data_IF_909301348290
#
_entry.id   IF_909301348290
#
_cell.length_a   1.000
_cell.length_b   1.000
_cell.length_c   1.000
_cell.angle_alpha   90.00
_cell.angle_beta   90.00
_cell.angle_gamma   90.00
#
_symmetry.space_group_name_H-M   'P 1'
#
loop_
_entity.id
_entity.type
_entity.pdbx_description
1 polymer ?
#
# COMPACT_ATOMS: atom_id res chain seq x y z
N UNK A 1 6.43 -63.74 32.82
CA UNK A 1 5.39 -62.68 32.87
C UNK A 1 5.64 -61.42 32.06
N UNK A 2 5.00 -61.23 30.60
CA UNK A 2 4.69 -60.13 30.29
C UNK A 2 3.87 -58.99 31.02
N UNK A 3 4.50 -57.55 31.24
CA UNK A 3 3.53 -56.48 31.68
C UNK A 3 3.51 -55.32 30.10
N UNK A 4 2.51 -55.75 29.93
CA UNK A 4 1.87 -54.74 28.66
C UNK A 4 1.81 -53.64 29.22
N UNK A 5 2.75 -52.36 28.78
CA UNK A 5 2.73 -50.87 28.83
C UNK A 5 1.50 -50.20 27.83
N UNK A 6 0.55 -49.89 29.13
CA UNK A 6 -0.31 -48.93 28.18
C UNK A 6 -0.16 -47.87 27.33
N UNK A 7 -0.21 -47.67 26.49
CA UNK A 7 -0.23 -46.32 25.10
C UNK A 7 -1.19 -45.49 25.92
N UNK A 8 -0.24 -44.35 26.50
CA UNK A 8 -1.40 -43.24 26.75
C UNK A 8 -1.83 -42.25 25.32
N UNK A 9 -3.30 -42.11 25.29
CA UNK A 9 -3.99 -41.21 24.17
C UNK A 9 -2.85 -39.69 24.57
N UNK A 10 -2.77 -38.97 23.47
CA UNK A 10 -2.37 -37.79 23.76
C UNK A 10 -3.46 -36.92 24.02
N UNK A 11 -3.04 -35.49 24.71
CA UNK A 11 -4.94 -35.04 24.96
C UNK A 11 -5.12 -34.31 23.87
N UNK A 12 -6.56 -34.31 23.51
CA UNK A 12 -7.29 -33.93 22.62
C UNK A 12 -7.84 -32.32 22.77
N UNK A 13 -7.08 -31.33 21.78
CA UNK A 13 -7.25 -29.86 21.72
C UNK A 13 -8.26 -29.35 22.26
N UNK A 14 -8.82 -28.96 23.23
CA UNK A 14 -10.37 -28.15 23.46
C UNK A 14 -10.95 -27.71 21.92
N UNK A 15 -11.79 -28.32 21.74
CA UNK A 15 -13.10 -28.02 20.34
C UNK A 15 -13.32 -26.52 20.91
N UNK A 16 -13.05 -25.23 20.60
CA UNK A 16 -14.01 -23.85 20.51
C UNK A 16 -15.17 -24.43 20.25
N UNK A 17 -16.14 -24.77 21.53
CA UNK A 17 -17.79 -24.39 21.34
C UNK A 17 -18.09 -22.95 20.32
N UNK A 18 -18.36 -22.34 19.63
CA UNK A 18 -18.94 -21.34 18.79
C UNK A 18 -19.82 -20.56 19.65
N UNK A 19 -19.31 -19.34 20.10
CA UNK A 19 -20.38 -18.10 20.30
C UNK A 19 -21.20 -17.67 19.61
N UNK A 20 -22.50 -17.72 19.52
CA UNK A 20 -23.18 -17.13 18.48
C UNK A 20 -22.98 -15.62 18.30
N UNK A 21 -22.09 -15.10 18.41
CA UNK A 21 -21.57 -13.18 18.34
C UNK A 21 -20.66 -13.71 16.29
N UNK A 22 -20.21 -14.36 15.91
CA UNK A 22 -20.10 -15.11 14.80
C UNK A 22 -20.51 -14.47 13.63
N UNK A 23 -20.67 -12.73 13.61
CA UNK A 23 -21.50 -12.11 12.33
C UNK A 23 -20.04 -12.36 11.39
N UNK A 24 -20.73 -13.63 10.42
CA UNK A 24 -19.70 -14.24 9.76
C UNK A 24 -18.51 -13.68 8.45
N UNK A 25 -17.53 -13.82 8.66
CA UNK A 25 -16.53 -13.27 8.04
C UNK A 25 -17.33 -13.70 6.28
N UNK A 26 -17.37 -12.57 5.77
CA UNK A 26 -17.91 -12.84 4.11
C UNK A 26 -17.20 -13.76 3.25
N UNK A 27 -16.71 -14.47 2.51
CA UNK A 27 -15.81 -15.01 1.95
C UNK A 27 -15.86 -13.54 0.40
N UNK A 28 -15.01 -13.45 0.05
CA UNK A 28 -14.25 -12.47 -0.66
C UNK A 28 -15.28 -13.26 -2.77
N UNK A 29 -15.60 -12.81 -2.94
CA UNK A 29 -16.59 -13.35 -4.07
C UNK A 29 -16.93 -12.39 -5.25
N UNK A 30 -16.93 -11.93 -6.56
CA UNK A 30 -17.56 -11.30 -7.10
C UNK A 30 -17.22 -9.72 -6.92
N UNK A 31 -18.47 -9.18 -6.93
CA UNK A 31 -18.58 -7.27 -7.18
C UNK A 31 -18.69 -6.84 -5.57
N UNK A 32 -18.47 -5.91 -5.76
CA UNK A 32 -18.40 -4.79 -4.71
C UNK A 32 -20.13 -5.07 -4.25
N UNK A 33 -20.44 -5.13 -2.74
CA UNK A 33 -22.03 -4.77 -2.22
C UNK A 33 -22.69 -4.01 -3.38
N UNK A 34 -24.03 -3.86 -2.80
CA UNK A 34 -24.67 -2.71 -3.53
C UNK A 34 -24.18 -1.43 -2.71
N UNK A 35 -24.62 -0.15 -3.92
CA UNK A 35 -23.62 1.00 -3.59
C UNK A 35 -24.29 1.44 -1.94
N UNK A 36 -25.77 1.60 -1.49
CA UNK A 36 -26.35 1.92 -0.55
C UNK A 36 -25.29 1.13 0.75
N UNK A 37 -25.33 -0.14 0.25
CA UNK A 37 -24.50 -0.91 1.43
C UNK A 37 -22.63 -0.29 1.83
N UNK A 38 -22.16 -0.19 0.32
CA UNK A 38 -21.19 0.71 0.22
C UNK A 38 -20.95 1.87 1.19
N UNK A 39 -21.54 2.25 0.70
CA UNK A 39 -21.95 4.23 1.43
C UNK A 39 -22.40 3.97 3.17
N UNK A 40 -23.03 3.01 3.15
CA UNK A 40 -23.87 3.13 4.90
C UNK A 40 -22.80 2.59 5.79
N UNK A 41 -21.53 1.55 5.23
CA UNK A 41 -20.22 0.94 5.51
C UNK A 41 -19.40 2.07 5.58
N UNK A 42 -19.05 2.90 4.85
CA UNK A 42 -18.47 4.23 4.21
C UNK A 42 -18.59 5.12 5.93
N UNK A 43 -19.95 5.27 6.28
CA UNK A 43 -20.05 6.48 6.80
C UNK A 43 -20.29 5.63 8.40
N UNK A 44 -20.57 4.54 8.66
CA UNK A 44 -20.36 4.01 9.90
C UNK A 44 -18.49 3.79 10.43
N UNK A 45 -17.66 3.70 9.26
CA UNK A 45 -16.66 3.56 10.05
C UNK A 45 -16.00 4.97 10.32
N UNK A 46 -16.44 5.68 9.31
CA UNK A 46 -16.05 7.11 9.70
C UNK A 46 -16.24 7.71 11.14
N UNK A 47 -17.49 7.42 11.13
CA UNK A 47 -17.83 7.74 12.65
C UNK A 47 -17.83 6.84 13.76
N UNK A 48 -17.38 5.97 13.39
CA UNK A 48 -16.91 5.13 14.66
C UNK A 48 -15.33 5.16 14.80
N UNK A 49 -14.45 5.73 13.82
CA UNK A 49 -13.14 5.89 14.62
C UNK A 49 -12.90 7.50 14.41
N UNK A 50 -13.76 8.46 14.27
CA UNK A 50 -13.02 9.82 14.37
C UNK A 50 -12.56 10.87 15.47
N UNK A 51 -13.38 9.94 16.78
CA UNK A 51 -12.62 10.18 18.12
C UNK A 51 -11.46 9.68 18.32
N UNK A 52 -11.06 8.84 17.55
CA UNK A 52 -9.62 8.24 17.80
C UNK A 52 -8.54 8.83 18.04
N UNK A 53 -7.66 9.50 18.77
CA UNK A 53 -6.75 10.54 18.95
C UNK A 53 -5.46 9.57 18.99
N UNK A 54 -5.55 8.40 18.98
CA UNK A 54 -4.18 7.24 19.03
C UNK A 54 -3.50 7.98 17.94
N UNK A 55 -1.90 8.09 18.37
CA UNK A 55 -0.77 7.84 17.09
C UNK A 55 -0.26 9.37 17.14
N UNK A 56 0.60 9.99 16.28
CA UNK A 56 1.24 11.39 16.17
C UNK A 56 1.69 11.39 14.96
N UNK A 57 1.33 12.63 14.68
CA UNK A 57 1.59 13.09 12.96
C UNK A 57 3.24 13.31 12.66
N UNK A 58 3.81 12.59 11.25
CA UNK A 58 4.94 12.80 11.30
C UNK A 58 5.89 13.88 11.15
N UNK A 59 6.69 13.99 12.03
CA UNK A 59 7.10 15.33 12.35
C UNK A 59 8.62 15.63 11.74
N UNK A 60 9.50 14.84 11.15
CA UNK A 60 10.96 14.33 10.54
C UNK A 60 10.91 14.33 9.28
N UNK A 61 9.46 14.99 8.79
CA UNK A 61 9.60 15.95 7.50
C UNK A 61 9.09 17.26 7.93
N UNK A 62 9.39 18.59 8.22
CA UNK A 62 8.88 19.70 8.82
C UNK A 62 7.57 20.37 8.41
N UNK A 63 7.32 19.70 6.62
CA UNK A 63 6.27 20.16 6.30
C UNK A 63 4.85 19.65 6.53
N UNK A 64 5.00 18.17 6.96
CA UNK A 64 4.08 17.41 7.77
C UNK A 64 4.16 17.62 9.20
N UNK A 65 4.49 17.77 9.42
CA UNK A 65 4.69 18.33 11.20
C UNK A 65 3.12 19.50 11.51
N UNK A 66 3.20 20.23 10.25
CA UNK A 66 1.84 21.56 10.15
C UNK A 66 0.58 20.62 10.21
N UNK A 67 0.10 19.69 9.55
CA UNK A 67 -0.59 18.74 8.81
C UNK A 67 -1.69 18.87 10.41
N UNK A 68 -3.31 19.01 10.17
CA UNK A 68 -4.21 18.91 10.97
C UNK A 68 -4.51 17.66 11.36
N UNK A 69 -4.02 16.94 12.67
CA UNK A 69 -4.25 15.41 13.25
C UNK A 69 -5.79 15.21 13.25
N UNK A 70 -6.82 16.17 13.16
CA UNK A 70 -8.18 16.01 12.74
C UNK A 70 -8.76 15.36 11.77
N UNK A 71 -7.97 15.63 10.54
CA UNK A 71 -8.06 15.08 9.48
C UNK A 71 -8.91 13.26 9.13
N UNK A 72 -9.38 13.05 8.29
CA UNK A 72 -9.78 11.78 8.30
C UNK A 72 -11.13 11.74 7.25
N UNK A 73 -10.19 10.82 6.40
CA UNK A 73 -11.15 10.61 5.49
C UNK A 73 -11.02 9.51 4.44
N UNK A 74 -12.02 8.66 3.94
CA UNK A 74 -12.32 6.96 3.68
C UNK A 74 -12.92 6.99 2.25
N UNK A 75 -12.14 6.51 1.16
CA UNK A 75 -12.81 6.53 0.23
C UNK A 75 -13.10 4.89 -0.52
N UNK A 76 -14.27 4.53 -1.74
CA UNK A 76 -13.73 3.69 -2.21
C UNK A 76 -13.96 3.62 -3.66
N UNK A 77 -13.53 3.06 -5.04
CA UNK A 77 -13.57 2.92 -5.86
C UNK A 77 -13.49 1.96 -6.37
N UNK A 78 -15.13 1.33 -7.40
CA UNK A 78 -15.72 0.10 -7.43
C UNK A 78 -14.70 -0.16 -9.04
N UNK A 79 -14.18 -0.94 -9.92
CA UNK A 79 -14.04 -1.65 -10.98
C UNK A 79 -15.01 -1.31 -12.20
N UNK A 80 -16.13 -0.91 -11.75
CA UNK A 80 -17.34 -0.45 -12.50
C UNK A 80 -17.30 1.19 -12.58
N UNK A 81 -16.19 2.05 -12.35
CA UNK A 81 -16.01 3.19 -12.54
C UNK A 81 -16.54 4.14 -11.54
N UNK A 82 -16.86 3.74 -10.13
CA UNK A 82 -17.97 4.89 -8.92
C UNK A 82 -16.62 4.35 -8.39
N UNK A 83 -16.83 6.18 -8.18
CA UNK A 83 -15.61 6.36 -6.85
C UNK A 83 -17.25 7.00 -5.79
N UNK A 84 -17.16 6.63 -4.08
CA UNK A 84 -17.79 7.32 -3.28
C UNK A 84 -16.62 7.31 -2.12
N UNK A 85 -16.66 8.50 -1.32
CA UNK A 85 -16.31 8.91 -0.46
C UNK A 85 -16.89 9.80 0.98
N UNK A 86 -16.21 9.91 2.39
CA UNK A 86 -16.81 10.37 3.02
C UNK A 86 -15.57 11.07 3.78
N UNK A 87 -16.14 11.97 5.10
CA UNK A 87 -15.16 12.63 5.50
C UNK A 87 -14.25 13.44 4.39
N UNK A 88 -13.31 13.41 5.24
CA UNK A 88 -12.39 14.53 4.45
C UNK A 88 -11.41 13.63 3.26
N UNK A 89 -12.15 12.96 2.58
CA UNK A 89 -12.09 12.27 1.27
C UNK A 89 -11.42 12.87 0.18
N UNK A 90 -11.90 13.97 0.02
CA UNK A 90 -11.22 14.97 -1.51
C UNK A 90 -10.42 16.32 -0.99
N UNK A 91 -9.94 16.00 0.45
CA UNK A 91 -8.73 16.75 0.84
C UNK A 91 -7.33 16.05 0.24
N UNK A 92 -6.83 17.57 -0.18
CA UNK A 92 -5.17 17.00 -1.05
C UNK A 92 -4.16 16.66 0.24
N UNK A 93 -3.73 15.78 0.11
CA UNK A 93 -2.29 15.43 0.67
C UNK A 93 -0.88 14.94 -0.03
N UNK A 94 0.17 14.80 0.24
CA UNK A 94 0.96 14.11 -0.61
C UNK A 94 1.32 12.80 -0.40
N UNK A 95 1.44 11.86 -1.82
CA UNK A 95 1.35 10.55 -1.78
C UNK A 95 2.34 9.75 -1.07
N UNK A 96 3.62 10.58 -0.75
CA UNK A 96 4.68 9.70 -0.23
C UNK A 96 5.02 8.38 -0.76
N UNK A 97 5.11 7.14 0.36
CA UNK A 97 5.09 5.88 -0.11
C UNK A 97 4.28 5.35 -0.25
N UNK A 98 3.53 6.00 -0.81
CA UNK A 98 1.83 5.15 -1.19
C UNK A 98 2.12 5.46 -2.64
N UNK A 99 2.95 5.93 -3.25
CA UNK A 99 3.59 6.12 -4.81
C UNK A 99 4.38 4.75 -5.15
N UNK A 100 5.11 4.27 -4.44
CA UNK A 100 5.84 2.90 -4.63
C UNK A 100 5.41 1.36 -5.23
N UNK A 101 4.22 1.18 -4.86
CA UNK A 101 3.62 -0.18 -5.95
C UNK A 101 3.38 0.47 -7.31
N UNK A 102 2.77 1.72 -7.48
CA UNK A 102 2.45 2.70 -8.73
C UNK A 102 4.00 2.63 -9.53
N UNK A 103 5.10 2.98 -8.81
CA UNK A 103 5.70 3.21 -9.34
C UNK A 103 6.55 1.40 -9.85
N UNK A 104 6.51 0.79 -9.33
CA UNK A 104 7.23 -0.56 -9.49
C UNK A 104 6.12 -1.36 -10.94
N UNK A 105 4.99 -0.99 -10.46
CA UNK A 105 4.42 -1.43 -11.42
C UNK A 105 4.63 -0.72 -13.14
N UNK A 106 4.75 0.68 -13.23
CA UNK A 106 5.27 1.34 -14.73
C UNK A 106 6.93 0.97 -14.56
N UNK A 107 7.53 0.69 -13.72
CA UNK A 107 8.93 -0.12 -14.07
C UNK A 107 8.74 -1.58 -14.82
N UNK A 108 7.70 -2.15 -14.31
CA UNK A 108 7.78 -3.98 -14.39
C UNK A 108 6.90 -3.62 -16.30
N UNK A 109 6.35 -2.73 -16.41
CA UNK A 109 5.37 -2.57 -17.79
C UNK A 109 6.31 -2.22 -19.05
N UNK A 110 7.24 -0.87 -18.11
CA UNK A 110 8.08 -0.64 -19.08
C UNK A 110 9.68 -1.60 -19.71
N UNK A 111 10.05 -2.42 -18.86
CA UNK A 111 11.21 -3.29 -18.50
C UNK A 111 10.90 -4.93 -18.63
N UNK A 112 9.64 -5.09 -17.99
CA UNK A 112 9.30 -6.42 -18.49
C UNK A 112 9.77 -7.08 -16.98
N UNK A 113 8.70 -7.98 -16.01
CA UNK A 113 8.62 -8.67 -14.69
C UNK A 113 10.01 -9.51 -14.48
N UNK A 114 10.51 -10.15 -15.95
CA UNK A 114 11.72 -10.93 -15.31
C UNK A 114 13.19 -9.89 -14.94
N UNK A 115 13.17 -9.27 -16.07
CA UNK A 115 14.09 -7.93 -15.84
C UNK A 115 14.35 -7.31 -14.24
N UNK A 116 13.20 -6.95 -14.25
CA UNK A 116 12.70 -5.72 -12.75
C UNK A 116 13.13 -7.05 -11.63
N UNK A 117 13.13 -8.13 -11.82
CA UNK A 117 12.79 -9.35 -10.52
C UNK A 117 14.28 -9.37 -10.76
N UNK A 118 15.61 -9.68 -11.63
CA UNK A 118 16.64 -9.61 -11.38
C UNK A 118 18.02 -8.42 -10.53
N UNK A 119 16.99 -7.40 -10.79
CA UNK A 119 17.40 -6.02 -10.30
C UNK A 119 17.45 -5.44 -9.15
N UNK A 120 15.81 -6.20 -8.92
CA UNK A 120 15.24 -6.01 -7.38
C UNK A 120 14.60 -6.96 -6.68
N UNK A 121 14.83 -7.07 -5.41
CA UNK A 121 13.85 -7.66 -4.16
C UNK A 121 12.66 -7.73 -4.60
N UNK A 122 12.26 -9.05 -3.82
CA UNK A 122 10.88 -9.28 -4.32
C UNK A 122 10.31 -9.69 -2.33
N UNK A 123 11.38 -9.96 -1.25
CA UNK A 123 10.98 -10.87 0.00
C UNK A 123 11.10 -9.57 1.12
N UNK A 124 10.17 -9.66 1.49
CA UNK A 124 10.08 -8.66 2.58
C UNK A 124 11.42 -8.52 3.86
N UNK A 125 11.56 -7.58 4.34
CA UNK A 125 12.98 -7.14 4.75
C UNK A 125 12.35 -7.43 6.51
N UNK A 126 11.45 -7.66 6.90
CA UNK A 126 11.22 -7.59 8.12
C UNK A 126 11.76 -6.37 9.31
N UNK A 127 12.27 -5.42 8.58
CA UNK A 127 12.83 -3.96 9.32
C UNK A 127 12.11 -2.67 8.52
N UNK A 128 12.41 -1.68 9.31
CA UNK A 128 11.55 -0.86 8.92
C UNK A 128 12.02 0.09 7.74
N UNK A 129 11.48 0.16 7.09
CA UNK A 129 11.60 0.79 5.86
C UNK A 129 12.06 1.25 5.29
N UNK A 130 13.02 2.57 6.05
CA UNK A 130 14.28 3.15 6.34
C UNK A 130 15.50 2.97 6.63
N UNK A 131 15.62 1.16 6.51
CA UNK A 131 16.65 0.54 6.99
C UNK A 131 17.95 0.51 6.64
N UNK A 132 19.06 1.10 6.79
CA UNK A 132 20.29 0.63 6.06
C UNK A 132 20.61 -0.66 6.16
N UNK A 133 20.36 -1.42 7.07
CA UNK A 133 20.82 -2.79 7.41
C UNK A 133 19.80 -3.84 6.68
N UNK A 134 18.78 -3.66 6.14
CA UNK A 134 18.18 -4.08 4.93
C UNK A 134 19.13 -4.08 3.85
N UNK A 135 20.22 -3.62 3.57
CA UNK A 135 20.88 -3.16 2.15
C UNK A 135 22.14 -4.64 2.46
N UNK A 136 22.64 -4.42 3.61
CA UNK A 136 23.53 -5.38 4.23
C UNK A 136 23.29 -6.83 4.75
N UNK A 137 22.26 -7.37 5.13
CA UNK A 137 21.90 -8.65 5.22
C UNK A 137 21.16 -9.06 4.28
N UNK A 138 20.78 -8.05 2.88
CA UNK A 138 20.19 -9.34 1.79
C UNK A 138 21.05 -9.26 0.63
N UNK A 139 20.97 -10.70 0.35
CA UNK A 139 21.46 -10.97 -0.56
C UNK A 139 22.11 -10.10 -1.86
N UNK A 140 23.09 -10.03 -2.36
CA UNK A 140 23.60 -9.02 -3.14
C UNK A 140 22.78 -7.68 -2.64
N UNK A 141 22.64 -7.17 -1.96
CA UNK A 141 22.07 -6.04 -1.77
C UNK A 141 20.77 -6.00 -2.59
N UNK A 142 19.92 -6.74 -2.67
CA UNK A 142 18.74 -6.56 -2.92
C UNK A 142 17.59 -6.63 -2.26
N UNK A 143 16.77 -5.57 -2.55
CA UNK A 143 15.59 -5.01 -1.60
C UNK A 143 14.62 -5.07 -2.10
N UNK A 144 13.39 -5.12 -1.57
CA UNK A 144 11.83 -4.58 -1.98
C UNK A 144 11.37 -3.28 -2.65
N UNK A 145 11.03 -3.20 -3.68
CA UNK A 145 10.38 -1.73 -3.67
C UNK A 145 9.59 -1.07 -2.68
N UNK A 146 9.12 -1.68 -1.88
CA UNK A 146 7.58 -1.44 -0.65
C UNK A 146 8.83 -0.34 0.66
N UNK A 147 10.05 -0.78 0.68
CA UNK A 147 10.93 0.02 1.05
C UNK A 147 11.98 0.95 0.81
N UNK A 148 12.45 2.09 1.43
CA UNK A 148 12.78 3.01 0.60
C UNK A 148 14.23 2.26 -0.44
N UNK A 149 15.25 1.98 -0.33
CA UNK A 149 16.11 0.86 -0.54
C UNK A 149 15.70 0.74 -1.69
N UNK A 150 14.76 -0.24 -1.57
CA UNK A 150 14.27 -1.06 -3.30
C UNK A 150 13.42 0.00 -4.07
N UNK A 151 13.02 0.97 -3.57
CA UNK A 151 12.24 2.02 -4.25
C UNK A 151 13.03 3.07 -4.71
N UNK A 152 14.12 3.51 -4.34
CA UNK A 152 15.21 4.44 -4.69
C UNK A 152 15.74 3.46 -6.18
N UNK A 153 16.33 2.31 -5.63
CA UNK A 153 16.49 1.07 -6.93
C UNK A 153 15.60 1.08 -8.38
N UNK A 154 14.19 0.87 -7.41
CA UNK A 154 13.50 1.28 -8.74
C UNK A 154 13.43 2.35 -9.56
N UNK A 155 13.68 3.00 -8.77
CA UNK A 155 13.65 4.64 -9.26
C UNK A 155 14.37 5.04 -10.24
N UNK A 156 15.72 4.35 -10.46
CA UNK A 156 17.14 4.45 -11.80
C UNK A 156 17.01 3.69 -12.36
N UNK A 157 16.21 2.49 -12.29
CA UNK A 157 15.41 1.82 -13.35
C UNK A 157 14.20 2.87 -14.58
N UNK A 158 13.69 3.21 -14.32
CA UNK A 158 12.58 4.37 -14.46
C UNK A 158 13.07 4.67 -16.00
N UNK A 159 11.97 4.13 -17.12
CA UNK A 159 12.95 5.14 -18.41
C UNK A 159 12.90 6.79 -18.96
N UNK A 160 14.15 6.74 -19.24
CA UNK A 160 15.16 8.16 -19.76
C UNK A 160 16.15 8.07 -19.36
N UNK A 161 16.87 8.80 -20.18
CA UNK A 161 18.24 9.23 -20.11
C UNK A 161 18.48 9.96 -19.69
N UNK A 162 17.77 11.25 -18.49
CA UNK A 162 18.07 12.59 -18.02
C UNK A 162 17.07 12.07 -16.70
N UNK A 163 17.39 12.90 -15.77
CA UNK A 163 16.24 12.92 -14.30
C UNK A 163 14.70 13.78 -14.51
N UNK A 164 14.63 14.35 -16.05
CA UNK A 164 13.85 15.24 -16.05
C UNK A 164 12.75 14.55 -16.92
N UNK A 165 13.44 13.68 -17.79
CA UNK A 165 12.37 11.98 -18.80
C UNK A 165 11.93 11.41 -18.05
N UNK A 166 12.63 10.61 -17.29
CA UNK A 166 12.82 9.96 -15.85
C UNK A 166 10.99 10.30 -14.90
N UNK A 167 11.18 11.76 -14.78
CA UNK A 167 10.16 12.61 -13.89
C UNK A 167 9.07 12.63 -14.81
N UNK A 168 9.07 13.09 -16.35
CA UNK A 168 8.31 13.16 -17.09
C UNK A 168 7.46 11.77 -16.91
N UNK A 169 8.03 10.65 -17.32
CA UNK A 169 7.32 9.11 -17.28
C UNK A 169 6.59 8.88 -16.15
N UNK A 170 7.01 9.31 -14.88
CA UNK A 170 6.75 8.56 -13.99
C UNK A 170 5.35 9.48 -13.57
N UNK A 171 5.70 10.90 -13.72
CA UNK A 171 4.46 12.17 -13.12
C UNK A 171 3.28 11.24 -14.41
N UNK A 172 3.23 11.29 -15.66
CA UNK A 172 2.34 10.75 -16.32
C UNK A 172 1.90 9.75 -16.11
N UNK A 173 2.44 8.48 -15.79
CA UNK A 173 2.12 6.89 -15.10
C UNK A 173 1.57 7.14 -14.30
N UNK A 174 1.95 8.30 -13.05
CA UNK A 174 1.07 7.79 -11.47
C UNK A 174 -0.18 8.97 -11.92
N UNK A 175 -0.52 9.92 -12.89
CA UNK A 175 -1.59 10.84 -13.47
C UNK A 175 -2.56 10.07 -14.34
N UNK A 176 -1.98 8.88 -14.93
CA UNK A 176 -2.61 7.60 -15.43
C UNK A 176 -3.56 6.62 -14.59
N UNK A 177 -2.72 6.39 -13.63
CA UNK A 177 -3.27 5.66 -12.20
C UNK A 177 -4.49 6.45 -11.97
N UNK A 178 -4.44 7.75 -11.47
CA UNK A 178 -5.46 8.80 -10.29
C UNK A 178 -6.51 9.01 -11.57
N UNK A 179 -6.65 9.08 -12.92
CA UNK A 179 -7.39 9.45 -14.05
C UNK A 179 -7.35 11.13 -14.13
N UNK A 180 -6.28 11.62 -13.45
CA UNK A 180 -6.14 12.98 -13.23
C UNK A 180 -4.45 13.64 -13.67
N UNK A 181 -4.71 14.50 -13.87
CA UNK A 181 -3.43 15.31 -13.65
C UNK A 181 -2.87 15.85 -12.48
N UNK A 182 -2.09 14.89 -11.92
CA UNK A 182 -1.42 15.22 -10.41
C UNK A 182 -0.07 16.47 -10.58
N UNK A 183 -0.46 16.81 -9.59
CA UNK A 183 0.12 18.74 -8.92
C UNK A 183 1.45 18.29 -8.11
N UNK A 184 2.41 18.72 -8.24
CA UNK A 184 3.70 18.45 -7.05
C UNK A 184 3.53 19.68 -6.18
N UNK A 185 3.32 19.21 -4.49
CA UNK A 185 3.55 20.07 -3.71
C UNK A 185 5.03 20.48 -3.28
N UNK A 186 5.20 21.76 -4.05
CA UNK A 186 7.10 22.45 -3.95
C UNK A 186 7.44 23.02 -2.49
N UNK A 187 6.10 23.11 -1.61
CA UNK A 187 6.88 23.24 -0.18
C UNK A 187 7.50 21.83 0.61
N UNK A 188 6.53 21.07 0.16
CA UNK A 188 6.63 19.79 0.65
C UNK A 188 8.38 19.04 0.05
N UNK A 189 8.40 19.53 -1.41
CA UNK A 189 9.92 18.83 -2.21
C UNK A 189 10.90 19.83 -1.52
N UNK A 190 10.73 21.22 -0.96
CA UNK A 190 11.96 22.22 -0.63
C UNK A 190 11.99 21.58 1.08
N UNK A 191 11.11 21.34 1.81
CA UNK A 191 11.28 20.48 2.95
C UNK A 191 11.97 19.25 2.89
N UNK A 192 11.34 18.38 2.03
CA UNK A 192 12.16 16.54 1.91
C UNK A 192 13.59 16.59 1.27
N UNK A 193 13.45 17.96 0.30
CA UNK A 193 15.40 18.11 0.22
C UNK A 193 15.84 18.48 0.97
N UNK A 194 15.67 19.66 1.71
CA UNK A 194 16.64 20.17 3.51
C UNK A 194 16.52 18.35 4.07
N UNK A 195 15.73 17.77 4.28
CA UNK A 195 15.81 16.33 5.12
C UNK A 195 16.44 15.03 4.47
N UNK A 196 16.41 15.29 3.49
CA UNK A 196 16.72 14.20 2.50
C UNK A 196 18.27 13.06 2.63
N UNK A 197 19.01 13.30 3.73
CA UNK A 197 20.20 13.03 3.62
C UNK A 197 20.48 11.03 3.81
N UNK A 198 19.03 10.71 4.77
CA UNK A 198 19.23 9.32 5.05
C UNK A 198 18.84 8.88 3.58
N UNK A 199 18.43 9.02 2.35
CA UNK A 199 17.86 8.48 1.54
C UNK A 199 19.14 8.50 0.03
N UNK A 200 20.09 9.65 0.12
CA UNK A 200 21.28 10.21 -0.37
C UNK A 200 22.19 9.30 0.04
N UNK A 201 22.52 8.71 1.25
CA UNK A 201 23.21 7.51 1.96
C UNK A 201 22.85 6.44 1.23
N UNK A 202 21.80 6.29 1.30
CA UNK A 202 20.66 5.11 1.08
C UNK A 202 21.27 4.48 -0.64
N UNK A 203 20.90 5.90 -1.81
CA UNK A 203 21.56 5.56 -3.02
C UNK A 203 23.11 5.24 -3.12
N UNK A 204 23.67 5.48 -2.64
CA UNK A 204 25.32 5.59 -2.39
C UNK A 204 25.77 4.15 -2.13
N UNK A 205 24.90 3.91 -1.21
CA UNK A 205 25.41 2.47 -1.13
C UNK A 205 24.93 1.58 -1.85
N UNK A 206 23.70 1.56 -2.72
CA UNK A 206 22.75 0.71 -3.89
C UNK A 206 23.94 1.06 -4.52
N UNK A 207 24.74 2.15 -4.97
CA UNK A 207 25.68 2.31 -6.05
C UNK A 207 26.67 1.44 -6.10
N UNK A 208 27.22 1.03 -4.60
CA UNK A 208 28.26 0.77 -3.79
C UNK A 208 28.23 -0.96 -4.35
N UNK A 209 26.84 -1.37 -4.11
CA UNK A 209 25.98 -2.68 -4.41
C UNK A 209 26.08 -2.96 -6.16
N UNK A 210 26.32 -2.04 -6.65
CA UNK A 210 25.79 -2.10 -8.32
C UNK A 210 24.40 -1.83 -8.60
N UNK A 211 23.26 -1.71 -7.58
CA UNK A 211 21.88 -1.85 -7.64
C UNK A 211 21.73 -0.51 -7.99
N UNK A 212 22.24 0.31 -8.14
CA UNK A 212 21.68 1.75 -8.93
C UNK A 212 21.89 1.53 -10.28
N UNK A 213 21.16 1.81 -11.34
CA UNK A 213 20.99 2.18 -12.74
C UNK A 213 21.12 3.83 -13.41
N UNK A 214 21.28 4.36 -12.53
CA UNK A 214 21.66 5.60 -12.83
C UNK A 214 22.35 6.68 -12.13
N UNK A 215 22.47 7.49 -12.14
CA UNK A 215 22.93 8.90 -11.24
C UNK A 215 22.51 8.82 -10.13
N UNK A 216 22.97 8.57 -8.97
CA UNK A 216 22.25 8.56 -7.28
C UNK A 216 21.57 9.47 -7.17
N UNK A 217 22.35 10.74 -7.18
CA UNK A 217 21.46 12.20 -6.40
C UNK A 217 20.54 12.45 -7.44
N UNK A 218 20.93 12.29 -8.67
CA UNK A 218 19.52 12.49 -9.33
C UNK A 218 18.77 11.80 -9.55
N UNK A 219 18.57 10.17 -9.52
CA UNK A 219 17.84 9.47 -9.08
C UNK A 219 17.13 9.49 -7.51
N UNK A 220 17.76 10.32 -6.60
CA UNK A 220 17.36 10.67 -5.15
C UNK A 220 16.32 11.84 -5.36
N UNK A 221 16.75 12.76 -6.22
CA UNK A 221 15.71 13.69 -6.25
C UNK A 221 14.58 13.38 -7.02
N UNK A 222 14.40 12.59 -8.40
CA UNK A 222 13.20 11.50 -8.95
C UNK A 222 12.50 10.67 -8.06
N UNK A 223 12.96 10.41 -7.14
CA UNK A 223 12.15 9.49 -5.88
C UNK A 223 11.61 10.70 -4.96
N UNK A 224 12.14 11.40 -4.82
CA UNK A 224 11.80 12.30 -3.62
C UNK A 224 10.54 13.30 -4.19
N UNK A 225 10.99 14.07 -5.70
CA UNK A 225 9.72 14.55 -6.49
C UNK A 225 8.17 13.47 -6.52
N UNK A 226 8.49 11.90 -6.70
CA UNK A 226 7.01 11.25 -6.64
C UNK A 226 6.67 11.08 -5.42
N UNK A 227 7.39 11.16 -4.37
CA UNK A 227 6.69 11.08 -2.95
C UNK A 227 5.76 12.53 -2.74
N UNK A 228 6.17 13.79 -3.63
CA UNK A 228 5.90 15.33 -3.17
C UNK A 228 4.14 15.34 -4.28
N UNK A 229 4.12 14.24 -4.99
CA UNK A 229 2.68 15.08 -5.37
C UNK A 229 1.50 14.32 -4.93
N UNK A 230 0.40 15.95 -4.95
CA UNK A 230 -0.43 15.45 -3.95
C UNK A 230 -1.98 15.07 -4.97
N UNK A 231 -2.56 14.11 -3.89
CA UNK A 231 -3.90 13.04 -4.21
C UNK A 231 -4.76 13.28 -3.20
N UNK A 232 -5.73 12.78 -3.51
CA UNK A 232 -6.65 12.94 -2.45
C UNK A 232 -7.33 10.67 -1.72
N UNK A 233 -7.89 10.40 -0.86
CA UNK A 233 -8.36 9.68 -0.68
C UNK A 233 -9.13 9.06 -1.81
N UNK A 234 -10.13 10.11 -2.75
CA UNK A 234 -10.57 9.28 -4.19
C UNK A 234 -9.82 8.89 -5.01
N UNK A 235 -8.60 9.54 -5.09
CA UNK A 235 -7.40 9.34 -6.03
C UNK A 235 -6.62 7.88 -5.46
N UNK A 236 -6.43 7.65 -4.42
CA UNK A 236 -6.04 6.47 -3.72
C UNK A 236 -7.08 5.49 -4.20
N UNK A 237 -8.12 5.80 -4.05
CA UNK A 237 -9.32 4.53 -3.98
C UNK A 237 -9.14 3.86 -5.52
N UNK A 238 -9.15 5.12 -6.76
CA UNK A 238 -9.34 5.12 -7.61
C UNK A 238 -7.85 4.43 -8.58
N UNK A 239 -6.68 4.64 -7.73
CA UNK A 239 -5.60 4.18 -7.91
C UNK A 239 -5.51 2.59 -7.73
N UNK A 240 -6.18 2.46 -6.69
CA UNK A 240 -6.00 1.08 -6.36
C UNK A 240 -7.14 0.34 -7.11
N UNK A 241 -8.18 0.76 -7.56
CA UNK A 241 -9.15 -0.20 -8.59
C UNK A 241 -8.59 -0.10 -9.71
N UNK A 242 -7.91 0.59 -10.49
CA UNK A 242 -6.69 0.43 -11.44
C UNK A 242 -6.05 -1.10 -11.30
N UNK A 243 -5.41 -1.34 -10.34
CA UNK A 243 -4.95 -2.37 -10.25
C UNK A 243 -5.93 -3.51 -9.96
N UNK A 244 -6.90 -3.17 -8.86
CA UNK A 244 -8.13 -3.98 -8.91
C UNK A 244 -9.11 -4.73 -10.39
N UNK A 245 -8.53 -4.00 -11.17
CA UNK A 245 -9.28 -3.68 -12.89
C UNK A 245 -8.23 -4.73 -13.85
N UNK A 246 -6.74 -5.39 -13.33
CA UNK A 246 -6.21 -5.97 -14.25
C UNK A 246 -5.11 -4.37 -14.94
N UNK A 247 -5.39 -3.58 -14.25
CA UNK A 247 -4.61 -2.25 -14.62
C UNK A 247 -5.00 -1.12 -16.08
N UNK A 248 -6.52 -1.59 -16.05
CA UNK A 248 -7.77 -0.72 -15.93
C UNK A 248 -8.33 0.06 -16.02
N UNK A 249 -7.44 1.68 -15.90
CA UNK A 249 -8.64 2.81 -15.23
C UNK A 249 -9.84 2.32 -15.31
N UNK A 250 -10.62 2.33 -14.14
CA UNK A 250 -12.16 2.15 -14.23
C UNK A 250 -12.95 3.48 -14.74
N UNK A 251 -12.17 4.90 -14.72
CA UNK A 251 -13.34 5.64 -14.63
C UNK A 251 -12.65 6.23 -16.43
N UNK A 252 -11.42 6.34 -16.71
CA UNK A 252 -11.00 6.73 -18.06
C UNK A 252 -10.81 5.60 -19.00
N UNK A 253 -11.32 4.21 -18.65
CA UNK A 253 -11.25 3.16 -19.36
C UNK A 253 -9.63 3.30 -20.26
N UNK A 254 -8.70 3.41 -20.00
CA UNK A 254 -7.87 3.66 -20.48
C UNK A 254 -6.80 2.59 -19.26
N UNK A 255 -6.01 1.45 -20.25
CA UNK A 255 -5.01 0.50 -19.30
C UNK A 255 -3.40 1.35 -19.09
N UNK A 256 -3.38 1.23 -18.33
CA UNK A 256 -2.30 1.92 -17.39
C UNK A 256 -0.97 0.44 -17.61
N UNK A 257 -1.17 -0.59 -17.19
CA UNK A 257 -1.04 -1.85 -17.03
C UNK A 257 -1.22 -2.78 -17.10
N UNK A 258 -0.48 -3.94 -17.54
CA UNK A 258 -0.91 -5.36 -17.67
C UNK A 258 -1.69 -5.68 -16.79
N UNK A 259 -2.38 -6.88 -16.78
CA UNK A 259 -2.86 -7.54 -15.48
C UNK A 259 -1.77 -8.12 -14.95
N UNK A 260 -0.81 -8.90 -15.88
CA UNK A 260 0.40 -9.72 -14.90
C UNK A 260 1.37 -8.64 -14.34
N UNK A 261 1.30 -8.19 -14.82
CA UNK A 261 2.35 -6.53 -13.63
C UNK A 261 1.30 -6.29 -12.63
N UNK A 262 -0.06 -6.17 -12.83
CA UNK A 262 -1.12 -5.85 -11.31
C UNK A 262 -0.56 -7.29 -10.74
N UNK A 263 -0.71 -8.38 -11.46
CA UNK A 263 -0.63 -9.64 -9.87
C UNK A 263 0.23 -9.65 -9.55
N UNK A 264 1.61 -8.88 -9.58
CA UNK A 264 3.07 -9.00 -9.04
C UNK A 264 3.14 -7.89 -8.56
N UNK A 265 2.55 -6.65 -8.53
CA UNK A 265 2.91 -5.68 -7.37
C UNK A 265 1.52 -6.06 -6.33
N UNK A 266 0.48 -6.35 -6.67
CA UNK A 266 -0.20 -6.86 -5.64
C UNK A 266 0.12 -7.78 -4.65
N UNK A 267 1.08 -9.05 -5.02
CA UNK A 267 2.11 -9.90 -4.38
C UNK A 267 2.71 -9.45 -3.70
N UNK A 268 3.70 -8.10 -3.69
CA UNK A 268 4.77 -7.36 -3.12
C UNK A 268 4.05 -6.77 -2.40
N UNK A 269 2.79 -5.96 -2.20
CA UNK A 269 1.57 -5.26 -1.12
C UNK A 269 1.21 -5.99 -0.12
N UNK A 270 1.19 -7.69 -0.58
CA UNK A 270 0.56 -8.59 0.83
C UNK A 270 2.11 -8.76 1.66
N UNK A 271 2.94 -8.64 1.17
CA UNK A 271 3.95 -9.12 2.11
C UNK A 271 4.75 -7.99 2.48
N UNK A 272 4.66 -6.46 1.83
CA UNK A 272 5.45 -5.80 2.35
C UNK A 272 4.63 -4.20 1.98
N UNK A 273 3.71 -4.42 2.05
CA UNK A 273 3.08 -2.71 2.11
C UNK A 273 3.11 -1.69 3.25
N UNK A 274 2.72 -2.50 4.30
CA UNK A 274 2.96 -1.78 5.55
C UNK A 274 3.93 -1.93 6.12
N UNK A 275 4.94 -1.90 5.67
CA UNK A 275 6.69 -2.02 6.61
C UNK A 275 6.70 -3.25 6.99
N UNK A 276 7.40 -3.09 8.47
CA UNK A 276 7.42 -4.53 9.42
C UNK A 276 6.13 -4.82 9.76
N UNK A 277 4.95 -3.92 9.96
CA UNK A 277 3.99 -4.42 9.79
C UNK A 277 3.05 -5.05 8.94
N UNK A 278 3.56 -5.13 8.30
CA UNK A 278 2.70 -6.29 6.72
C UNK A 278 2.04 -8.01 7.14
N UNK A 279 2.61 -8.13 8.16
CA UNK A 279 2.53 -9.38 8.89
C UNK A 279 0.86 -9.64 9.46
N UNK A 280 1.05 -8.76 10.65
CA UNK A 280 -0.05 -7.85 11.10
C UNK A 280 -1.39 -7.61 10.08
N UNK A 281 -0.96 -6.33 9.61
CA UNK A 281 -1.64 -6.39 8.57
C UNK A 281 -2.44 -7.44 7.56
N UNK A 282 -1.79 -8.48 7.07
CA UNK A 282 -2.65 -9.44 6.34
C UNK A 282 -3.36 -10.15 7.26
N UNK A 283 -2.89 -10.67 8.70
CA UNK A 283 -3.56 -11.48 9.36
C UNK A 283 -5.43 -10.35 9.64
N UNK A 284 -5.17 -9.23 9.94
CA UNK A 284 -6.40 -8.46 10.11
C UNK A 284 -7.51 -8.22 9.42
N UNK A 285 -6.55 -8.13 8.05
CA UNK A 285 -7.23 -6.83 6.85
C UNK A 285 -7.56 -8.21 6.01
N UNK A 286 -6.47 -8.86 5.32
CA UNK A 286 -6.37 -10.26 4.65
C UNK A 286 -6.61 -9.54 3.16
N UNK A 287 -5.70 -8.06 2.99
CA UNK A 287 -6.04 -7.47 1.61
C UNK A 287 -4.24 -6.97 1.21
N UNK A 288 -4.12 -6.88 -0.12
CA UNK A 288 -2.88 -6.06 -0.50
C UNK A 288 -2.88 -4.61 -0.21
N UNK A 289 -1.61 -4.10 0.65
CA UNK A 289 -2.29 -2.33 0.46
C UNK A 289 -0.81 -1.96 0.85
N UNK A 290 -0.87 -0.73 0.87
CA UNK A 290 0.23 0.45 0.94
C UNK A 290 0.03 1.60 1.52
N UNK A 291 0.95 2.10 3.03
CA UNK A 291 0.61 2.61 3.60
C UNK A 291 1.95 4.11 2.88
N UNK A 292 1.48 5.26 3.76
CA UNK A 292 2.28 6.53 3.33
C UNK A 292 2.71 7.35 4.48
N UNK A 293 3.45 7.61 5.08
CA UNK A 293 3.94 8.64 6.23
C UNK A 293 2.92 9.94 5.90
N UNK A 294 2.45 10.68 5.07
CA UNK A 294 1.32 11.11 4.76
C UNK A 294 -0.03 10.98 5.99
N UNK A 295 -0.18 9.58 5.97
CA UNK A 295 -1.22 9.32 6.80
C UNK A 295 -1.89 8.47 5.72
N UNK A 296 -1.28 8.03 4.42
CA UNK A 296 -2.80 7.82 3.09
C UNK A 296 -2.66 6.35 3.76
N UNK A 297 -3.32 5.42 3.55
CA UNK A 297 -3.54 3.90 2.55
C UNK A 297 -4.37 3.71 1.89
N UNK A 298 -3.93 2.78 0.87
CA UNK A 298 -4.15 2.33 -0.25
C UNK A 298 -4.27 0.94 -0.36
N UNK A 299 -5.52 0.55 -0.45
CA UNK A 299 -5.94 -1.09 0.09
C UNK A 299 -6.53 -1.66 -1.14
N UNK A 300 -6.19 -3.00 -2.01
CA UNK A 300 -6.91 -3.52 -3.33
C UNK A 300 -7.77 -5.13 -2.72
N UNK A 301 -9.02 -4.39 -3.04
CA UNK A 301 -9.70 -5.72 -3.17
C UNK A 301 -10.10 -6.22 -4.45
N UNK A 302 -8.78 -7.38 -5.28
CA UNK A 302 -9.09 -7.98 -6.66
C UNK A 302 -10.13 -8.07 -7.18
N UNK A 303 -10.23 -7.34 -8.30
CA UNK A 303 -11.81 -8.02 -9.43
C UNK A 303 -13.21 -6.61 -8.56
N UNK A 304 -12.70 -6.30 -7.57
CA UNK A 304 -13.81 -5.61 -7.12
C UNK A 304 -13.44 -4.05 -6.76
N UNK A 305 -12.14 -3.83 -6.67
CA UNK A 305 -12.30 -1.88 -6.58
C UNK A 305 -10.67 -1.59 -5.11
N UNK A 306 -10.28 -0.27 -5.25
CA UNK A 306 -9.64 0.05 -4.22
C UNK A 306 -10.15 0.36 -3.57
N UNK A 307 -10.14 0.38 -2.22
CA UNK A 307 -10.05 1.21 -0.85
C UNK A 307 -8.75 2.13 -0.08
N UNK A 308 -9.58 3.49 0.19
CA UNK A 308 -8.56 4.12 0.70
C UNK A 308 -9.04 5.15 1.70
N UNK A 309 -8.30 5.26 3.01
CA UNK A 309 -8.28 6.31 3.98
C UNK A 309 -6.73 7.56 3.96
N UNK A 310 -7.06 8.16 4.49
CA UNK A 310 -6.25 9.76 4.70
C UNK A 310 -6.59 9.83 6.56
N UNK A 311 -5.46 10.00 7.02
CA UNK A 311 -5.76 10.32 8.28
C UNK A 311 -3.92 10.22 8.91
N UNK A 312 -3.87 11.62 9.26
CA UNK A 312 -2.30 11.69 9.54
C UNK A 312 -1.82 11.27 10.51
N UNK A 313 -2.67 10.74 11.87
CA UNK A 313 -1.82 10.28 13.00
C UNK A 313 -1.39 8.55 13.03
N UNK A 314 -0.16 8.79 13.14
CA UNK A 314 0.68 7.45 12.80
C UNK A 314 1.05 6.33 14.17
N UNK A 315 0.64 5.44 13.98
CA UNK A 315 1.61 4.36 14.60
C UNK A 315 3.08 4.42 14.98
N UNK A 316 3.77 3.86 15.60
CA UNK A 316 5.80 3.79 15.31
C UNK A 316 6.16 3.58 14.35
N UNK A 317 5.44 2.64 13.40
CA UNK A 317 5.84 1.86 12.29
C UNK A 317 5.32 3.06 10.92
N UNK A 318 4.84 3.98 11.18
CA UNK A 318 4.43 5.55 10.22
C UNK A 318 3.45 4.97 9.39
N UNK A 319 2.43 3.93 10.02
CA UNK A 319 0.92 3.50 9.65
C UNK A 319 0.11 4.42 10.21
N UNK A 320 -1.20 5.04 9.38
CA UNK A 320 -2.40 5.90 10.16
C UNK A 320 -3.30 4.68 11.11
N UNK A 321 -3.38 5.50 12.16
CA UNK A 321 -3.99 4.33 13.60
C UNK A 321 -5.66 4.58 12.46
N UNK A 322 -6.23 5.75 12.59
CA UNK A 322 -8.04 5.78 12.01
C UNK A 322 -8.05 4.76 10.63
N UNK A 323 -6.72 5.03 9.96
CA UNK A 323 -6.50 4.26 8.36
C UNK A 323 -7.04 2.76 8.83
N UNK A 324 -6.06 2.04 9.52
CA UNK A 324 -5.70 0.35 9.91
C UNK A 324 -7.64 -0.20 10.28
N UNK A 325 -7.83 0.76 11.35
CA UNK A 325 -8.94 0.29 12.03
C UNK A 325 -10.36 0.41 10.82
N UNK A 326 -10.48 1.49 10.27
CA UNK A 326 -11.27 1.54 9.27
C UNK A 326 -11.34 0.91 8.25
N UNK A 327 -10.64 0.22 7.80
CA UNK A 327 -10.16 -0.13 6.59
C UNK A 327 -10.31 -1.77 7.01
N UNK A 328 -9.70 -2.55 8.21
CA UNK A 328 -9.90 -3.46 8.48
C UNK A 328 -11.34 -3.55 8.81
N UNK A 329 -12.86 -2.49 9.38
CA UNK A 329 -13.99 -3.10 9.94
C UNK A 329 -14.53 -2.74 8.32
N UNK A 330 -14.02 -2.26 7.38
CA UNK A 330 -14.60 -2.42 5.62
C UNK A 330 -13.92 -3.50 4.73
N UNK A 331 -13.44 -4.18 5.59
CA UNK A 331 -13.00 -5.24 4.83
C UNK A 331 -14.02 -6.71 5.32
N UNK A 332 -14.20 -6.56 6.83
CA UNK A 332 -14.96 -7.51 6.90
C UNK A 332 -16.45 -7.18 6.61
N UNK A 333 -17.22 -6.43 6.87
CA UNK A 333 -18.23 -5.42 6.87
C UNK A 333 -18.26 -5.98 4.94
N UNK A 334 -17.92 -5.88 4.08
CA UNK A 334 -18.02 -5.79 2.81
C UNK A 334 -17.46 -6.89 2.38
N UNK A 335 -17.05 -7.73 2.62
CA UNK A 335 -16.64 -9.24 2.52
C UNK A 335 -15.35 -8.84 1.38
N UNK A 336 -14.34 -8.51 1.58
CA UNK A 336 -12.94 -7.97 1.11
C UNK A 336 -11.78 -9.19 0.95
N UNK A 337 -11.90 -9.68 2.32
CA UNK A 337 -10.34 -10.24 2.73
C UNK A 337 -10.76 -11.34 1.82
N UNK A 338 -9.28 -11.74 1.40
CA UNK A 338 -9.20 -12.41 0.19
C UNK A 338 -8.99 -14.02 0.39
N UNK A 339 -8.38 -13.95 1.95
CA UNK A 339 -8.17 -14.82 2.26
C UNK A 339 -9.36 -15.76 3.19
N UNK A 340 -10.51 -15.24 3.15
CA UNK A 340 -11.43 -15.70 3.70
C UNK A 340 -12.58 -16.90 2.80
N UNK A 341 -12.70 -18.10 3.80
CA UNK A 341 -13.27 -19.43 3.30
C UNK A 341 -14.56 -19.57 4.24
N UNK A 342 -15.00 -19.96 4.24
CA UNK A 342 -16.72 -20.55 4.57
C UNK A 342 -17.19 -21.77 4.16
N UNK A 343 -17.61 -22.70 4.81
CA UNK A 343 -17.98 -24.38 4.27
C UNK A 343 -18.65 -24.38 3.16
N UNK A 344 -18.89 -25.05 2.52
CA UNK A 344 -19.59 -25.36 1.20
C UNK A 344 -21.18 -25.94 1.73
N UNK A 345 -21.50 -26.40 2.52
CA UNK A 345 -22.46 -26.67 3.47
C UNK A 345 -23.46 -25.48 3.89
N UNK A 346 -22.52 -24.06 4.02
CA UNK A 346 -23.29 -23.23 4.67
C UNK A 346 -23.44 -22.39 3.35
N UNK A 347 -23.47 -22.48 2.20
CA UNK A 347 -23.85 -21.50 1.04
C UNK A 347 -25.07 -21.85 0.31
N UNK A 348 -25.93 -22.90 0.87
CA UNK A 348 -27.37 -23.17 1.01
C UNK A 348 -28.16 -22.66 1.38
#
# INVERSE_FOLDING_TARGET
MAGAGRAGSAPSLPVHENTPDDTGVQVSTGALPPLGTVRTMLEAAHRTYLDVDAGEVADYIPALAHVSADLFGIAVAGVGGRVDGVGDSAHEFTIQSVAKPFLFALVCEALGHREVRERLGVNATGLPFDSVMALEIAAEGLTNPMVNSGAIAATSLVPGRTADLKWAFLREGLSKFAGRDLEMDEEMLASERATNGRNEAMARLLDGHGRIYFDPDETTDVYTRQGCLLVTAQDLALMGATLADGGVNPVTRRRVVSQDTCRRTLALMLTAGLYERSGDWLYEVGLPAKSGVSGGIVTIAPGKGGLATFSPRLDPAGNSVRGQRATKLLSEALGLDILASTAVAEQR
#
